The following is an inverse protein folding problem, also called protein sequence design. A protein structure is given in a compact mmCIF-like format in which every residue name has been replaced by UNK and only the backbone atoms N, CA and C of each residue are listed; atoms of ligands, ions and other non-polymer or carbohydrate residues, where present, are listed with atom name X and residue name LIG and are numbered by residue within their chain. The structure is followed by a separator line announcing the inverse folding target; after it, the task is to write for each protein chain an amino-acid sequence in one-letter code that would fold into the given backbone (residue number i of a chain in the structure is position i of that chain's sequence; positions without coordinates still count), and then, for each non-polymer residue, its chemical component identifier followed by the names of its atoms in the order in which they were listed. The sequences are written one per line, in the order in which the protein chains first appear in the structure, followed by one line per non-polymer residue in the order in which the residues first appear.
data_IF_197753113630
#
_entry.id   IF_197753113630
#
_cell.length_a   1.000
_cell.length_b   1.000
_cell.length_c   1.000
_cell.angle_alpha   90.00
_cell.angle_beta   90.00
_cell.angle_gamma   90.00
#
_symmetry.space_group_name_H-M   'P 1'
#
loop_
_entity.id
_entity.type
_entity.pdbx_description
1 polymer ?
#
# COMPACT_ATOMS: atom_id res chain seq x y z
N UNK A 1 5.68 -1.75 -13.50
CA UNK A 1 6.68 -2.60 -12.76
C UNK A 1 7.98 -2.03 -12.89
N UNK A 2 8.54 -1.82 -13.60
CA UNK A 2 9.79 -0.74 -13.09
C UNK A 2 9.29 0.27 -12.21
N UNK A 3 9.09 0.89 -12.13
CA UNK A 3 8.96 2.45 -11.09
C UNK A 3 8.33 1.27 -9.93
N UNK A 4 7.62 0.21 -9.35
CA UNK A 4 7.07 -0.33 -8.33
C UNK A 4 8.85 -0.79 -7.77
N UNK A 5 9.49 -1.48 -9.07
CA UNK A 5 10.85 -2.33 -8.04
C UNK A 5 11.52 -0.90 -7.88
N UNK A 6 11.57 -0.40 -8.22
CA UNK A 6 12.56 1.27 -8.36
C UNK A 6 12.16 1.72 -6.71
N UNK A 7 10.69 1.95 -6.70
CA UNK A 7 10.57 2.36 -5.01
C UNK A 7 10.83 1.04 -4.13
N UNK A 8 10.04 0.28 -4.29
CA UNK A 8 10.86 -1.06 -3.55
C UNK A 8 12.53 -1.18 -3.06
N UNK A 9 12.98 -0.81 -3.87
CA UNK A 9 14.49 -0.80 -3.96
C UNK A 9 15.14 0.66 -3.06
N UNK A 10 14.27 1.28 -3.25
CA UNK A 10 14.22 2.55 -2.35
C UNK A 10 13.54 3.43 -2.23
N UNK A 11 12.73 3.68 -1.01
CA UNK A 11 11.37 3.88 -0.71
C UNK A 11 11.49 5.13 -0.16
N UNK A 12 12.64 5.49 0.78
CA UNK A 12 13.21 6.62 1.37
C UNK A 12 13.35 7.85 0.28
N UNK A 13 14.07 7.52 -0.41
CA UNK A 13 14.89 8.21 -1.69
C UNK A 13 13.93 8.39 -2.97
N UNK A 14 12.93 7.43 -2.94
CA UNK A 14 12.16 7.84 -4.51
C UNK A 14 11.54 9.04 -4.56
N UNK A 15 11.68 9.86 -5.84
CA UNK A 15 11.22 10.96 -6.19
C UNK A 15 11.00 10.95 -7.51
N UNK A 16 10.72 9.15 -7.94
CA UNK A 16 9.58 9.46 -9.57
C UNK A 16 8.26 9.37 -9.80
N UNK A 17 7.85 8.86 -10.40
CA UNK A 17 6.19 8.48 -10.68
C UNK A 17 5.30 9.73 -10.84
N UNK A 18 3.88 9.60 -10.88
CA UNK A 18 2.98 10.71 -11.23
C UNK A 18 2.51 10.40 -9.80
N UNK A 19 2.17 11.50 -9.64
CA UNK A 19 1.89 11.35 -7.92
C UNK A 19 -0.08 11.88 -8.36
N UNK A 20 -0.75 11.33 -7.98
CA UNK A 20 -2.28 12.19 -7.78
C UNK A 20 -2.67 12.45 -6.17
N UNK A 21 -3.06 13.64 -6.32
CA UNK A 21 -3.79 13.59 -4.97
C UNK A 21 -4.83 14.17 -4.63
N UNK A 22 -6.05 13.71 -3.74
CA UNK A 22 -6.92 13.77 -3.76
C UNK A 22 -7.71 14.04 -2.58
N UNK A 23 -8.16 15.23 -1.83
CA UNK A 23 -9.12 15.29 -0.64
C UNK A 23 -10.11 14.56 -0.94
N UNK A 24 -10.31 13.69 0.46
CA UNK A 24 -11.39 13.03 0.56
C UNK A 24 -12.45 14.01 1.60
N UNK A 25 -13.87 14.20 1.33
CA UNK A 25 -14.66 14.76 2.09
C UNK A 25 -15.87 13.96 3.15
N UNK A 26 -15.94 14.37 3.94
CA UNK A 26 -17.06 13.40 4.71
C UNK A 26 -18.16 12.77 3.64
N UNK A 27 -18.47 11.40 3.90
CA UNK A 27 -19.33 10.09 3.14
C UNK A 27 -18.49 9.74 1.50
N UNK A 28 -17.15 10.67 1.40
CA UNK A 28 -16.80 9.93 0.28
C UNK A 28 -16.16 8.90 0.47
N UNK A 29 -16.17 7.53 -0.52
CA UNK A 29 -15.12 6.43 -0.13
C UNK A 29 -14.15 6.19 -1.08
N UNK A 30 -12.99 5.86 -1.07
CA UNK A 30 -12.09 5.42 -2.21
C UNK A 30 -11.82 4.19 -1.98
N UNK A 31 -11.40 3.48 -3.11
CA UNK A 31 -11.10 2.27 -3.38
C UNK A 31 -9.59 2.17 -4.04
N UNK A 32 -8.77 1.34 -2.98
CA UNK A 32 -7.60 1.43 -3.86
C UNK A 32 -7.47 -0.31 -4.65
N UNK A 33 -6.37 -0.43 -5.63
CA UNK A 33 -6.12 -1.74 -6.34
C UNK A 33 -4.98 -2.24 -5.69
N UNK A 34 -4.93 -3.72 -5.75
CA UNK A 34 -4.02 -4.31 -5.75
C UNK A 34 -2.56 -3.55 -5.59
N UNK A 35 -1.53 -3.60 -4.64
CA UNK A 35 -0.45 -2.82 -4.78
C UNK A 35 -0.36 -1.16 -5.24
N UNK A 36 -1.27 -0.46 -5.07
CA UNK A 36 -1.63 1.16 -5.00
C UNK A 36 -0.61 1.44 -4.15
N UNK A 37 0.22 2.03 -4.07
CA UNK A 37 1.18 2.83 -2.74
C UNK A 37 0.34 4.31 -2.64
N UNK A 38 0.09 4.57 -1.37
CA UNK A 38 -0.47 5.42 -0.93
C UNK A 38 -0.32 6.07 0.25
N UNK A 39 -0.08 7.55 0.32
CA UNK A 39 0.08 7.93 1.83
C UNK A 39 -1.28 8.92 2.47
N UNK A 40 -1.74 8.52 3.28
CA UNK A 40 -2.52 9.25 3.88
C UNK A 40 -1.93 9.93 5.27
N UNK A 41 -2.49 11.41 5.30
CA UNK A 41 -2.68 12.59 5.93
C UNK A 41 -3.93 12.95 6.16
N UNK A 42 -4.07 13.54 7.55
CA UNK A 42 -5.29 14.71 7.97
C UNK A 42 -5.18 15.83 8.07
N UNK A 43 -5.62 16.51 7.54
CA UNK A 43 -6.11 17.87 7.07
C UNK A 43 -5.78 18.27 9.13
N UNK A 44 -5.32 19.62 9.51
CA UNK A 44 -5.23 19.96 11.09
C UNK A 44 -6.79 20.50 11.28
N UNK A 45 -7.52 21.26 10.33
CA UNK A 45 -8.75 21.97 10.35
C UNK A 45 -9.88 21.31 11.43
N UNK A 46 -9.58 19.86 10.65
CA UNK A 46 -11.69 18.87 11.57
C UNK A 46 -10.95 17.87 11.65
N UNK A 47 -11.66 17.29 13.33
CA UNK A 47 -11.30 16.12 13.64
C UNK A 47 -12.21 14.84 12.63
N UNK A 48 -11.45 14.16 12.09
CA UNK A 48 -11.59 12.70 11.47
C UNK A 48 -11.68 11.64 11.07
N UNK A 49 -12.93 11.08 10.80
CA UNK A 49 -13.33 9.44 11.54
C UNK A 49 -13.26 8.95 10.01
N UNK A 50 -12.25 7.87 9.63
CA UNK A 50 -12.29 7.25 8.79
C UNK A 50 -12.54 5.66 8.99
N UNK A 51 -13.37 4.86 8.16
CA UNK A 51 -13.77 3.35 8.91
C UNK A 51 -13.32 2.89 7.04
N UNK A 52 -12.66 1.73 7.36
CA UNK A 52 -12.77 0.98 6.18
C UNK A 52 -11.43 -0.63 6.62
N UNK A 53 -11.31 -1.03 5.63
CA UNK A 53 -10.61 -2.12 5.85
C UNK A 53 -9.80 -2.96 4.29
N UNK A 54 -8.98 -4.01 4.04
CA UNK A 54 -8.44 -4.55 3.50
C UNK A 54 -9.27 -5.69 3.05
N UNK A 55 -9.78 -6.59 1.31
CA UNK A 55 -10.44 -6.94 1.08
C UNK A 55 -9.72 -7.95 -0.06
N UNK A 56 -9.39 -9.28 -0.08
CA UNK A 56 -8.79 -9.28 -1.67
C UNK A 56 -9.97 -10.56 -2.16
N UNK A 57 -10.11 -9.95 -3.60
CA UNK A 57 -10.75 -10.62 -4.46
C UNK A 57 -9.75 -11.27 -5.32
N UNK A 58 -11.27 -12.40 -6.31
CA UNK A 58 -10.32 -13.00 -6.85
C UNK A 58 -10.03 -12.47 -8.60
N UNK A 59 -11.06 -11.65 -8.93
CA UNK A 59 -10.22 -10.50 -9.65
C UNK A 59 -8.96 -9.85 -8.98
N UNK A 60 -7.84 -9.99 -10.64
CA UNK A 60 -6.80 -9.62 -10.53
C UNK A 60 -5.94 -10.29 -9.73
N UNK A 61 -5.93 -11.77 -9.24
CA UNK A 61 -5.45 -11.95 -8.37
C UNK A 61 -3.49 -12.59 -9.06
N UNK A 62 -3.38 -12.26 -9.90
CA UNK A 62 -2.05 -12.12 -10.68
C UNK A 62 -1.22 -10.56 -9.89
N UNK A 63 -2.42 -9.83 -10.01
CA UNK A 63 -1.86 -7.72 -8.70
C UNK A 63 -1.40 -8.67 -7.78
N UNK A 64 -2.46 -9.11 -7.09
CA UNK A 64 -2.28 -9.07 -5.37
C UNK A 64 -0.85 -10.11 -5.19
N UNK A 65 -0.35 -11.59 -5.93
CA UNK A 65 0.43 -12.13 -5.73
C UNK A 65 1.68 -11.34 -5.91
N UNK A 66 1.71 -10.52 -7.23
CA UNK A 66 2.95 -10.06 -7.57
C UNK A 66 3.08 -9.26 -6.62
N UNK A 67 2.20 -8.09 -5.66
CA UNK A 67 2.17 -7.64 -4.84
C UNK A 67 2.91 -8.57 -3.37
N UNK A 68 2.28 -9.41 -2.99
CA UNK A 68 3.20 -10.15 -2.02
C UNK A 68 4.16 -10.43 -2.27
N UNK A 69 4.65 -11.22 -3.31
CA UNK A 69 5.87 -11.27 -3.40
C UNK A 69 7.02 -10.54 -3.79
N UNK A 70 6.84 -9.28 -4.10
CA UNK A 70 7.31 -7.59 -3.97
C UNK A 70 7.69 -7.32 -2.45
N UNK A 71 6.66 -7.33 -1.41
CA UNK A 71 6.89 -7.46 -0.15
C UNK A 71 7.79 -8.37 0.48
N UNK A 72 7.52 -9.70 0.16
CA UNK A 72 8.77 -10.79 0.84
C UNK A 72 10.14 -10.32 0.25
N UNK A 73 10.39 -10.40 -0.79
CA UNK A 73 11.72 -9.58 -1.58
C UNK A 73 12.09 -8.75 -0.84
N UNK A 74 11.19 -7.32 -0.26
CA UNK A 74 11.40 -5.97 0.29
C UNK A 74 10.73 -5.83 0.97
N UNK A 75 11.37 -6.45 2.89
CA UNK A 75 10.29 -6.64 3.61
C UNK A 75 9.86 -5.05 4.42
N UNK A 76 10.87 -4.38 3.98
CA UNK A 76 10.90 -2.66 4.53
C UNK A 76 10.35 -1.53 3.85
N UNK A 77 9.47 -2.16 2.17
CA UNK A 77 9.35 -1.03 1.34
C UNK A 77 7.55 -1.07 2.22
N UNK A 78 6.52 -1.60 2.66
CA UNK A 78 5.62 -1.16 3.54
C UNK A 78 5.66 -1.20 4.51
N UNK A 79 4.20 -0.22 5.47
CA UNK A 79 3.83 -0.73 6.93
C UNK A 79 3.63 -1.67 6.89
N UNK A 80 2.74 -2.20 6.63
CA UNK A 80 2.41 -3.70 7.45
C UNK A 80 3.41 -5.05 7.06
N UNK A 81 3.67 -5.52 8.08
CA UNK A 81 4.57 -6.31 8.31
C UNK A 81 4.02 -7.88 7.64
N UNK A 82 4.65 -8.55 6.85
CA UNK A 82 4.11 -10.05 6.04
C UNK A 82 5.15 -10.58 6.94
N UNK A 83 4.65 -11.68 8.18
CA UNK A 83 5.23 -12.11 8.77
C UNK A 83 5.45 -14.28 8.16
N UNK A 84 6.28 -14.33 7.78
CA UNK A 84 6.35 -15.76 7.05
C UNK A 84 5.84 -16.59 8.47
N UNK A 85 4.84 -17.56 8.15
CA UNK A 85 4.78 -18.50 9.35
C UNK A 85 5.23 -19.45 9.79
N UNK A 86 6.69 -19.62 8.97
CA UNK A 86 7.88 -20.64 9.25
C UNK A 86 8.98 -20.14 10.63
N UNK A 87 8.62 -18.60 10.94
CA UNK A 87 9.24 -18.03 11.53
C UNK A 87 9.22 -17.84 12.80
N UNK A 88 7.76 -18.39 13.49
CA UNK A 88 7.49 -19.09 14.78
C UNK A 88 7.91 -20.59 15.00
N UNK A 89 8.96 -21.19 14.61
CA UNK A 89 9.00 -22.69 14.94
C UNK A 89 10.19 -23.06 14.82
N UNK A 90 10.83 -21.86 16.04
CA UNK A 90 11.83 -22.93 15.96
C UNK A 90 11.96 -22.59 18.44
#
# INVERSE_FOLDING_TARGET
KEEARTWSADSDGFTGGQLRYVVLRPRQTISFEAGTIYVLFRLDQYQTLLAGGHGLRWLRISSWIDTVLNQLIFPNSTKEDLIPVSANLC
#
